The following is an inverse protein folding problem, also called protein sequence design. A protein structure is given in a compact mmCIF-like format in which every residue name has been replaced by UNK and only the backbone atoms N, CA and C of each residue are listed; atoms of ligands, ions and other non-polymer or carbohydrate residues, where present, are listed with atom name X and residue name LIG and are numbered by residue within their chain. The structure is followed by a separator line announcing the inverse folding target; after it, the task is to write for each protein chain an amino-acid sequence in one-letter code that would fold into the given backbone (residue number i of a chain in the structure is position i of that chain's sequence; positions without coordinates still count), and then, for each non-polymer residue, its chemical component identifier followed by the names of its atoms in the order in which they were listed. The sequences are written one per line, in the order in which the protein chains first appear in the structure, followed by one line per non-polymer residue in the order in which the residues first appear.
data_IF_084534352535
#
_entry.id   IF_084534352535
#
_cell.length_a   1.000
_cell.length_b   1.000
_cell.length_c   1.000
_cell.angle_alpha   90.00
_cell.angle_beta   90.00
_cell.angle_gamma   90.00
#
_symmetry.space_group_name_H-M   'P 1'
#
loop_
_entity.id
_entity.type
_entity.pdbx_description
1 polymer ?
#
# COMPACT_ATOMS: atom_id res chain seq x y z
N UNK A 1 -30.96 5.69 -0.32
CA UNK A 1 -29.83 5.07 -0.54
C UNK A 1 -29.62 4.78 -1.25
N UNK A 2 -29.07 5.60 -0.76
CA UNK A 2 -28.33 5.44 -1.20
C UNK A 2 -27.16 5.12 -1.03
N UNK A 3 -26.74 5.12 0.62
CA UNK A 3 -25.88 4.68 0.87
C UNK A 3 -24.78 3.29 -0.26
N UNK A 4 -25.49 2.14 0.18
CA UNK A 4 -24.83 1.76 -0.58
C UNK A 4 -24.02 1.96 -2.01
N UNK A 5 -24.43 3.34 -2.09
CA UNK A 5 -23.69 3.67 -3.19
C UNK A 5 -22.16 4.62 -3.47
N UNK A 6 -22.10 4.92 -2.11
CA UNK A 6 -21.03 5.91 -1.60
C UNK A 6 -19.96 4.69 -1.09
N UNK A 7 -20.50 3.00 -1.10
CA UNK A 7 -19.34 2.73 -0.84
C UNK A 7 -18.99 1.92 -1.91
N UNK A 8 -19.58 2.01 -2.83
CA UNK A 8 -19.17 1.40 -4.49
C UNK A 8 -17.88 2.74 -4.80
N UNK A 9 -18.45 3.93 -4.37
CA UNK A 9 -17.59 4.83 -4.60
C UNK A 9 -16.44 5.08 -3.72
N UNK A 10 -16.10 4.37 -2.81
CA UNK A 10 -15.23 4.21 -2.31
C UNK A 10 -13.84 3.52 -3.21
N UNK A 11 -12.83 4.24 -2.56
CA UNK A 11 -11.44 3.63 -3.53
C UNK A 11 -10.86 2.37 -2.46
N UNK A 12 -10.49 1.65 -2.79
CA UNK A 12 -9.90 0.43 -2.06
C UNK A 12 -8.33 0.51 -2.26
N UNK A 13 -7.84 0.72 -0.85
CA UNK A 13 -6.54 1.03 -0.83
C UNK A 13 -5.91 -0.46 -0.31
N UNK A 14 -4.97 -0.77 -0.85
CA UNK A 14 -3.46 -1.93 0.08
C UNK A 14 -2.51 -1.25 0.61
N UNK A 15 -2.63 -1.51 1.89
CA UNK A 15 -1.18 -0.77 2.76
C UNK A 15 -0.29 -1.88 2.95
N UNK A 16 1.35 -2.11 2.44
CA UNK A 16 2.04 -2.90 2.90
C UNK A 16 3.14 -2.04 3.27
N UNK A 17 3.60 -3.05 4.91
CA UNK A 17 4.51 -2.40 5.75
C UNK A 17 4.72 -3.31 6.78
N UNK A 18 5.93 -3.74 6.89
CA UNK A 18 6.04 -4.90 7.77
C UNK A 18 6.12 -4.09 9.28
N UNK A 19 5.99 -3.14 9.66
CA UNK A 19 5.99 -2.74 10.31
C UNK A 19 4.49 -2.45 11.06
N UNK A 20 4.51 -3.06 12.25
CA UNK A 20 3.03 -2.98 12.31
C UNK A 20 2.06 -1.68 12.90
N UNK A 21 2.55 -0.87 13.67
CA UNK A 21 2.77 0.14 14.42
C UNK A 21 2.57 1.25 13.30
N UNK A 22 3.34 1.44 12.37
CA UNK A 22 2.81 2.20 10.97
C UNK A 22 1.52 1.77 9.65
N UNK A 23 1.56 0.25 9.72
CA UNK A 23 0.97 -0.07 8.75
C UNK A 23 -0.49 -0.09 9.42
N UNK A 24 -0.67 0.19 10.95
CA UNK A 24 -1.82 0.24 11.15
C UNK A 24 -2.22 1.52 11.56
N UNK A 25 -1.44 1.78 11.60
CA UNK A 25 -1.91 4.04 11.74
C UNK A 25 -2.39 4.29 10.48
N UNK A 26 -1.85 3.73 9.20
CA UNK A 26 -1.66 4.41 7.69
C UNK A 26 -3.09 3.78 7.41
N UNK A 27 -3.46 2.73 7.67
CA UNK A 27 -4.76 1.24 7.80
C UNK A 27 -6.24 2.09 8.17
N UNK A 28 -5.72 2.62 9.62
CA UNK A 28 -6.39 3.68 10.51
C UNK A 28 -6.68 4.78 9.82
N UNK A 29 -6.31 5.38 9.61
CA UNK A 29 -6.17 6.77 8.77
C UNK A 29 -6.96 6.96 7.71
N UNK A 30 -6.81 6.50 6.63
CA UNK A 30 -7.31 5.63 5.28
C UNK A 30 -8.51 5.52 5.80
N UNK A 31 -8.40 4.75 6.86
CA UNK A 31 -10.44 3.73 7.28
C UNK A 31 -11.15 5.16 7.38
N UNK A 32 -10.49 6.00 8.18
CA UNK A 32 -11.47 7.26 9.17
C UNK A 32 -11.80 8.30 7.62
N UNK A 33 -11.09 8.58 7.17
CA UNK A 33 -11.09 9.26 5.57
C UNK A 33 -12.01 8.56 4.17
N UNK A 34 -12.45 7.53 5.12
CA UNK A 34 -13.51 6.75 4.25
C UNK A 34 -12.85 5.88 3.10
N UNK A 35 -12.03 5.57 2.82
CA UNK A 35 -11.09 4.21 2.26
C UNK A 35 -11.36 2.86 2.81
N UNK A 36 -11.88 2.16 1.67
CA UNK A 36 -11.52 0.77 2.33
C UNK A 36 -10.28 0.13 2.41
N UNK A 37 -9.81 -0.33 3.07
CA UNK A 37 -8.33 -0.64 3.65
C UNK A 37 -7.86 -2.10 3.32
N UNK A 38 -6.94 -2.71 2.84
CA UNK A 38 -6.64 -3.80 3.50
C UNK A 38 -5.07 -3.85 3.48
N UNK A 39 -4.52 -4.47 4.36
CA UNK A 39 -3.27 -4.27 4.77
C UNK A 39 -2.90 -5.60 4.46
N UNK A 40 -1.25 -5.64 4.05
CA UNK A 40 -0.12 -7.04 4.05
C UNK A 40 1.24 -6.36 4.76
N UNK A 41 1.53 -7.71 5.20
CA UNK A 41 2.96 -7.17 6.01
C UNK A 41 4.46 -7.46 5.04
N UNK A 42 4.15 -8.29 3.69
CA UNK A 42 4.86 -8.81 3.19
C UNK A 42 4.92 -8.47 1.80
N UNK A 43 5.28 -9.19 1.30
CA UNK A 43 5.05 -8.93 -0.72
C UNK A 43 4.97 -10.08 -1.12
N UNK A 44 5.25 -11.29 -0.36
CA UNK A 44 4.30 -12.46 -0.82
C UNK A 44 2.39 -11.80 -0.46
N UNK A 45 2.53 -11.52 0.43
CA UNK A 45 1.30 -10.83 1.17
C UNK A 45 0.88 -9.54 0.23
N UNK A 46 1.69 -8.82 -0.13
CA UNK A 46 1.14 -8.34 -0.91
C UNK A 46 0.43 -8.70 -2.18
N UNK A 47 1.38 -9.64 -3.14
CA UNK A 47 0.90 -10.19 -4.35
C UNK A 47 -0.56 -10.72 -3.75
N UNK A 48 -0.41 -11.50 -3.11
CA UNK A 48 -2.15 -12.14 -2.85
C UNK A 48 -3.43 -11.36 -2.42
N UNK A 49 -2.58 -10.31 -1.91
CA UNK A 49 -4.16 -9.44 -1.43
C UNK A 49 -4.60 -8.76 -2.81
N UNK A 50 -3.84 -8.51 -3.86
CA UNK A 50 -3.99 -7.65 -4.76
C UNK A 50 -4.81 -8.80 -6.01
N UNK A 51 -4.19 -9.92 -5.78
CA UNK A 51 -4.90 -10.77 -6.62
C UNK A 51 -6.72 -11.03 -5.98
N UNK A 52 -6.77 -10.99 -5.37
CA UNK A 52 -7.84 -11.09 -3.93
C UNK A 52 -8.63 -9.93 -4.46
N UNK A 53 -8.15 -8.72 -4.48
CA UNK A 53 -9.13 -7.61 -3.84
C UNK A 53 -8.97 -6.38 -4.81
N UNK A 54 -8.04 -6.73 -6.16
CA UNK A 54 -8.16 -5.66 -7.35
C UNK A 54 -7.57 -4.17 -6.55
N UNK A 55 -7.12 -3.97 -5.85
CA UNK A 55 -7.12 -2.26 -5.60
C UNK A 55 -6.99 -1.51 -6.54
N UNK A 56 -6.97 -0.11 -5.77
CA UNK A 56 -7.10 1.00 -6.76
C UNK A 56 -5.80 1.44 -6.81
N UNK A 57 -5.26 1.20 -5.29
CA UNK A 57 -4.09 1.86 -4.90
C UNK A 57 -2.99 1.17 -4.07
N UNK A 58 -1.85 0.94 -4.51
CA UNK A 58 -1.51 0.05 -3.92
C UNK A 58 -0.45 1.30 -3.00
N UNK A 59 -0.24 1.55 -1.75
CA UNK A 59 0.67 2.10 -0.92
C UNK A 59 1.88 0.79 -0.12
N UNK A 60 3.38 0.68 -0.67
CA UNK A 60 4.26 -0.17 -0.57
C UNK A 60 5.39 0.09 0.09
N UNK A 61 6.01 -0.23 1.18
CA UNK A 61 6.93 0.21 1.65
C UNK A 61 8.39 -0.14 0.79
N UNK A 62 8.94 0.18 0.68
CA UNK A 62 10.60 -0.33 0.13
C UNK A 62 11.08 -1.84 0.62
N UNK A 63 11.50 -1.87 2.28
CA UNK A 63 11.91 -2.48 2.30
C UNK A 63 10.65 -3.48 3.52
N UNK A 64 10.69 -4.94 2.67
CA UNK A 64 10.09 -5.84 3.18
C UNK A 64 10.62 -6.73 3.83
N UNK A 65 10.33 -7.75 4.52
CA UNK A 65 11.47 -8.88 5.09
C UNK A 65 11.36 -10.34 3.79
N UNK A 66 10.72 -10.20 3.10
CA UNK A 66 11.18 -11.39 2.38
C UNK A 66 11.39 -10.73 0.71
N UNK A 67 11.15 -9.41 0.21
CA UNK A 67 11.51 -8.88 -0.97
C UNK A 67 11.71 -7.53 -0.68
N UNK A 68 12.14 -6.84 -1.56
CA UNK A 68 12.31 -5.75 -1.59
C UNK A 68 10.76 -5.08 -2.09
N UNK A 69 10.41 -3.55 -2.06
CA UNK A 69 8.77 -2.96 -2.67
C UNK A 69 9.04 -2.79 -4.37
N UNK A 70 9.90 -2.79 -4.65
CA UNK A 70 10.33 -2.26 -5.89
C UNK A 70 10.21 -3.82 -6.80
N UNK A 71 10.52 -5.12 -6.14
CA UNK A 71 10.58 -6.59 -6.34
C UNK A 71 9.06 -6.33 -6.95
N UNK A 72 7.67 -6.04 -5.21
CA UNK A 72 6.82 -6.47 -5.66
C UNK A 72 6.14 -5.48 -7.27
N UNK A 73 6.28 -5.00 -7.34
CA UNK A 73 6.23 -3.80 -8.26
C UNK A 73 6.42 -4.28 -9.21
N UNK A 74 7.69 -4.80 -9.86
CA UNK A 74 8.09 -5.93 -10.89
C UNK A 74 7.00 -6.43 -11.19
N UNK A 75 6.40 -7.55 -10.52
CA UNK A 75 6.23 -8.74 -10.56
C UNK A 75 4.53 -8.39 -10.37
N UNK A 76 3.82 -7.26 -10.60
CA UNK A 76 2.59 -7.24 -10.39
C UNK A 76 2.63 -6.77 -11.61
N UNK A 77 3.48 -5.27 -12.33
CA UNK A 77 3.58 -5.28 -14.02
C UNK A 77 3.54 -6.45 -14.93
N UNK A 78 4.99 -7.57 -14.19
CA UNK A 78 4.47 -8.91 -14.67
C UNK A 78 3.32 -9.53 -15.12
N UNK A 79 2.50 -9.51 -14.11
CA UNK A 79 0.91 -10.28 -14.30
C UNK A 79 0.30 -8.96 -14.90
N UNK A 80 0.29 -8.22 -15.44
CA UNK A 80 -0.71 -7.24 -15.88
C UNK A 80 -1.18 -6.23 -15.02
N UNK A 81 -0.77 -5.97 -13.62
CA UNK A 81 -1.79 -5.02 -12.87
C UNK A 81 -1.20 -4.20 -13.48
N UNK A 82 -1.64 -3.41 -13.45
CA UNK A 82 -1.63 -1.46 -13.25
C UNK A 82 -1.75 -1.14 -12.30
N UNK A 83 -2.74 -1.57 -11.61
CA UNK A 83 -2.56 -0.54 -10.48
C UNK A 83 -1.66 0.79 -10.14
N UNK A 84 -1.52 1.95 -9.76
CA UNK A 84 -0.70 2.82 -9.48
C UNK A 84 -0.19 2.18 -8.23
N UNK A 85 0.96 2.71 -7.81
CA UNK A 85 1.95 1.81 -6.17
C UNK A 85 2.80 3.11 -5.99
N UNK A 86 2.14 3.65 -4.66
CA UNK A 86 2.95 4.37 -3.95
C UNK A 86 4.02 4.02 -2.92
N UNK A 87 5.36 4.60 -2.92
CA UNK A 87 6.19 3.79 -1.98
C UNK A 87 6.21 4.82 -1.22
N UNK A 88 6.48 4.48 -0.21
CA UNK A 88 7.03 4.72 1.10
C UNK A 88 8.43 4.50 1.70
N UNK A 89 9.67 5.44 1.94
CA UNK A 89 10.65 4.69 2.53
C UNK A 89 10.86 5.52 3.11
N UNK A 90 11.77 5.25 4.66
CA UNK A 90 11.87 5.47 5.96
C UNK A 90 13.37 6.06 5.42
N UNK A 91 14.10 6.89 5.68
CA UNK A 91 15.26 7.63 5.43
C UNK A 91 15.85 7.29 6.68
N UNK A 92 17.03 6.66 6.94
CA UNK A 92 17.83 6.62 7.74
C UNK A 92 18.97 7.37 7.69
N UNK A 93 18.66 8.40 7.29
CA UNK A 93 19.72 9.70 7.89
C UNK A 93 19.27 10.49 8.45
N UNK A 94 17.66 10.07 8.75
CA UNK A 94 16.69 10.87 9.32
C UNK A 94 16.80 10.61 11.18
N UNK A 95 17.06 11.30 11.86
CA UNK A 95 16.83 11.26 13.15
C UNK A 95 15.25 10.89 13.68
N UNK A 96 14.07 11.07 12.72
CA UNK A 96 13.26 10.95 12.83
C UNK A 96 12.36 10.39 12.37
N UNK A 97 11.50 8.76 12.46
CA UNK A 97 10.98 7.78 11.80
C UNK A 97 10.18 8.61 10.91
N UNK A 98 9.20 8.90 12.21
CA UNK A 98 8.06 9.92 11.46
C UNK A 98 8.64 10.97 10.33
N UNK A 99 9.31 11.82 10.57
CA UNK A 99 9.59 12.16 9.35
C UNK A 99 10.50 12.19 8.43
N UNK A 100 10.99 10.46 8.84
CA UNK A 100 11.54 10.05 7.56
C UNK A 100 11.21 9.33 6.60
N UNK A 101 9.33 8.77 7.17
CA UNK A 101 8.76 8.00 5.64
C UNK A 101 8.47 9.53 4.54
N UNK A 102 8.38 9.08 3.74
CA UNK A 102 7.82 10.27 2.39
C UNK A 102 7.78 8.97 1.00
N UNK A 103 6.98 10.06 0.65
CA UNK A 103 6.39 9.21 -0.75
C UNK A 103 7.14 9.56 -1.58
N UNK A 104 8.07 8.48 -2.11
CA UNK A 104 9.00 8.81 -3.11
C UNK A 104 8.69 8.68 -4.71
N UNK A 105 7.51 8.01 -5.04
CA UNK A 105 7.34 7.99 -6.38
C UNK A 105 6.41 6.94 -6.92
N UNK A 106 5.40 7.23 -7.63
CA UNK A 106 4.18 6.72 -8.17
C UNK A 106 4.66 5.85 -9.03
N UNK A 107 4.51 4.45 -9.02
CA UNK A 107 4.88 3.74 -10.30
C UNK A 107 3.72 3.62 -11.13
N UNK A 108 3.93 3.64 -12.43
CA UNK A 108 3.44 3.66 -13.90
C UNK A 108 3.46 2.62 -14.68
N UNK A 109 2.36 2.26 -15.48
CA UNK A 109 2.60 1.20 -16.37
C UNK A 109 3.70 1.40 -17.28
#
# INVERSE_FOLDING_TARGET
MERSQQSRTEAHLLVVDDEPNIRDLLASSLRFAGFEVSIAGDGNGALKTVEKTSPDLVVLDVMLPDMDGFTVARRLRERDVTTPILFLTARDDMADKVQGLSLIHISEP
#
